data_IF_933586660935
#
_entry.id   IF_933586660935
#
_cell.length_a   1.000
_cell.length_b   1.000
_cell.length_c   1.000
_cell.angle_alpha   90.00
_cell.angle_beta   90.00
_cell.angle_gamma   90.00
#
_symmetry.space_group_name_H-M   'P 1'
#
loop_
_entity.id
_entity.type
_entity.pdbx_description
1 polymer ?
#
# COMPACT_ATOMS: atom_id res chain seq x y z
N UNK A 1 5.58 56.29 3.06
CA UNK A 1 4.62 56.14 1.59
C UNK A 1 4.85 54.85 1.18
N UNK A 2 3.99 54.37 1.69
CA UNK A 2 3.23 52.60 0.73
C UNK A 2 4.28 51.72 1.66
N UNK A 3 3.90 51.19 2.39
CA UNK A 3 3.29 49.25 3.15
C UNK A 3 2.15 48.88 2.75
N UNK A 4 2.12 48.68 1.71
CA UNK A 4 0.96 47.62 1.03
C UNK A 4 1.45 45.97 1.75
N UNK A 5 0.58 45.95 2.44
CA UNK A 5 1.10 44.82 3.01
C UNK A 5 -0.13 43.23 2.00
N UNK A 6 0.22 42.87 1.01
CA UNK A 6 -0.25 41.94 0.42
C UNK A 6 -0.73 40.94 1.38
N UNK A 7 -2.10 40.61 2.00
CA UNK A 7 -2.12 39.58 2.77
C UNK A 7 -2.13 38.51 1.97
N UNK A 8 -0.99 36.89 2.19
CA UNK A 8 -0.98 36.36 1.20
C UNK A 8 -2.28 35.35 1.15
N UNK A 9 -3.36 35.50 0.91
CA UNK A 9 -4.85 34.68 1.15
C UNK A 9 -4.60 33.26 1.19
N UNK A 10 -3.94 32.89 1.04
CA UNK A 10 -3.64 31.30 1.15
C UNK A 10 -3.21 30.40 2.56
N UNK A 11 -2.52 31.54 2.98
CA UNK A 11 -2.24 31.45 4.33
C UNK A 11 -3.62 31.77 5.43
N UNK A 12 -4.19 32.29 4.76
CA UNK A 12 -5.27 32.31 6.17
C UNK A 12 -6.62 31.62 5.87
N UNK A 13 -6.48 31.03 4.60
CA UNK A 13 -7.48 29.77 3.57
C UNK A 13 -7.21 28.33 4.68
N UNK A 14 -8.22 28.11 5.59
CA UNK A 14 -8.27 27.19 6.31
C UNK A 14 -8.43 25.82 5.44
N UNK A 15 -7.77 24.97 6.07
CA UNK A 15 -8.48 23.19 5.59
C UNK A 15 -9.63 22.85 5.90
N UNK A 16 -10.49 22.94 6.57
CA UNK A 16 -11.83 23.18 6.39
C UNK A 16 -12.74 23.68 5.65
N UNK A 17 -12.19 25.22 5.19
CA UNK A 17 -12.47 25.72 4.17
C UNK A 17 -12.31 25.17 2.87
N UNK A 18 -11.23 24.42 2.42
CA UNK A 18 -10.96 23.98 1.42
C UNK A 18 -11.45 22.53 1.15
N UNK A 19 -11.99 22.21 2.10
CA UNK A 19 -12.31 20.87 1.90
C UNK A 19 -13.91 21.07 1.77
N UNK A 20 -14.49 22.17 2.78
CA UNK A 20 -16.04 22.63 1.60
C UNK A 20 -16.06 22.75 0.83
N UNK A 21 -15.17 23.18 0.00
CA UNK A 21 -15.17 23.61 -1.16
C UNK A 21 -15.06 22.38 -2.32
N UNK A 22 -14.50 21.62 -2.07
CA UNK A 22 -14.46 20.16 -2.51
C UNK A 22 -15.60 19.65 -2.57
N UNK A 23 -16.15 19.58 -0.92
CA UNK A 23 -17.35 18.80 -1.14
C UNK A 23 -18.37 19.23 -2.02
N UNK A 24 -18.50 20.66 -1.86
CA UNK A 24 -19.34 21.20 -3.17
C UNK A 24 -19.57 21.55 -4.37
N UNK A 25 -17.94 21.00 -4.83
CA UNK A 25 -17.59 20.60 -6.01
C UNK A 25 -18.17 19.06 -6.51
N UNK A 26 -17.97 18.27 -5.52
CA UNK A 26 -18.14 17.09 -5.40
C UNK A 26 -19.75 16.45 -6.18
N UNK A 27 -20.82 17.56 -4.95
CA UNK A 27 -21.97 17.68 -4.95
C UNK A 27 -22.30 18.10 -6.49
N UNK A 28 -21.95 19.28 -6.82
CA UNK A 28 -22.31 19.63 -8.68
C UNK A 28 -21.62 18.91 -9.56
N UNK A 29 -20.46 17.86 -9.92
CA UNK A 29 -20.06 17.36 -10.58
C UNK A 29 -21.47 15.79 -10.61
N UNK A 30 -21.99 15.36 -9.16
CA UNK A 30 -22.73 14.38 -9.25
C UNK A 30 -24.43 14.67 -9.53
N UNK A 31 -24.39 16.05 -9.05
CA UNK A 31 -25.44 16.72 -9.78
C UNK A 31 -25.93 16.72 -11.00
N UNK A 32 -25.03 17.08 -11.81
CA UNK A 32 -25.26 17.20 -13.19
C UNK A 32 -24.70 16.26 -13.84
N UNK A 33 -24.37 14.90 -13.37
CA UNK A 33 -24.22 13.31 -13.92
C UNK A 33 -22.42 13.49 -14.73
N UNK A 34 -21.69 14.02 -14.50
CA UNK A 34 -20.81 14.25 -15.28
C UNK A 34 -19.70 13.20 -14.64
N UNK A 35 -20.38 12.84 -13.80
CA UNK A 35 -19.65 11.28 -13.42
C UNK A 35 -20.38 10.28 -13.44
N UNK A 36 -19.76 9.08 -14.30
CA UNK A 36 -20.16 7.90 -15.04
C UNK A 36 -19.79 6.73 -14.88
N UNK A 37 -18.60 6.65 -13.41
CA UNK A 37 -17.66 6.11 -13.26
C UNK A 37 -16.99 5.85 -11.72
N UNK A 38 -18.21 6.77 -10.83
CA UNK A 38 -17.75 6.78 -9.45
C UNK A 38 -16.45 7.67 -8.72
N UNK A 39 -16.12 8.23 -9.58
CA UNK A 39 -15.07 9.21 -9.48
C UNK A 39 -14.94 10.93 -8.67
N UNK A 40 -16.17 10.75 -8.31
CA UNK A 40 -16.80 12.40 -8.68
C UNK A 40 -15.67 13.25 -7.19
N UNK A 41 -15.32 12.44 -6.43
CA UNK A 41 -14.64 12.79 -5.67
C UNK A 41 -13.24 13.17 -5.78
N UNK A 42 -12.25 12.53 -6.58
CA UNK A 42 -11.05 12.58 -7.60
C UNK A 42 -11.07 13.50 -8.37
N UNK A 43 -12.10 13.90 -9.33
CA UNK A 43 -12.40 15.00 -10.12
C UNK A 43 -12.45 16.15 -9.08
N UNK A 44 -13.36 16.61 -7.93
CA UNK A 44 -13.51 17.66 -7.47
C UNK A 44 -12.18 18.03 -6.85
N UNK A 45 -11.71 17.10 -6.04
CA UNK A 45 -10.12 17.29 -5.18
C UNK A 45 -9.28 18.26 -6.89
N UNK A 46 -8.85 17.44 -8.16
CA UNK A 46 -7.94 18.06 -8.64
C UNK A 46 -8.83 18.97 -9.19
N UNK A 47 -9.86 19.83 -9.19
CA UNK A 47 -10.57 20.96 -9.65
C UNK A 47 -10.09 21.91 -8.51
N UNK A 48 -10.01 21.21 -7.21
CA UNK A 48 -9.94 22.40 -6.51
C UNK A 48 -8.82 22.75 -6.26
N UNK A 49 -7.62 21.75 -6.46
CA UNK A 49 -6.51 21.92 -5.94
C UNK A 49 -6.09 22.86 -7.65
N UNK A 50 -6.25 22.38 -8.88
CA UNK A 50 -6.27 23.46 -9.93
C UNK A 50 -6.09 24.87 -9.48
N UNK A 51 -7.62 24.93 -9.18
CA UNK A 51 -7.85 26.57 -8.79
C UNK A 51 -7.26 26.91 -7.49
N UNK A 52 -7.14 26.53 -6.18
CA UNK A 52 -6.10 26.62 -5.39
C UNK A 52 -4.36 27.52 -5.96
N UNK A 53 -4.18 26.64 -7.11
CA UNK A 53 -2.50 26.74 -7.41
C UNK A 53 -2.86 28.19 -8.40
N UNK A 54 -4.03 28.41 -9.61
CA UNK A 54 -4.07 29.13 -10.29
C UNK A 54 -4.80 30.62 -10.05
N UNK A 55 -5.42 30.56 -9.02
CA UNK A 55 -5.76 32.08 -8.43
C UNK A 55 -5.03 32.99 -7.61
N UNK A 56 -5.11 34.12 -8.13
CA UNK A 56 -4.43 35.42 -7.98
C UNK A 56 -4.89 35.86 -6.46
N UNK A 57 -6.47 35.72 -6.05
CA UNK A 57 -7.14 35.81 -4.88
C UNK A 57 -7.89 35.28 -4.43
N UNK A 58 -8.51 35.20 -3.27
CA UNK A 58 -9.35 34.78 -2.54
C UNK A 58 -10.76 34.71 -3.24
N UNK A 59 -11.40 35.52 -3.84
CA UNK A 59 -12.13 35.67 -4.59
C UNK A 59 -12.30 35.21 -5.89
N UNK A 60 -11.40 35.06 -6.81
CA UNK A 60 -10.43 34.39 -7.51
C UNK A 60 -10.80 32.36 -7.84
N UNK A 61 -10.05 32.13 -6.43
CA UNK A 61 -10.46 31.15 -6.03
C UNK A 61 -11.67 30.61 -6.18
N UNK A 62 -12.65 31.65 -5.06
CA UNK A 62 -14.38 31.10 -4.89
C UNK A 62 -14.63 31.30 -5.85
N UNK A 63 -14.21 32.04 -6.93
CA UNK A 63 -14.88 32.00 -8.08
C UNK A 63 -14.83 30.53 -9.12
N UNK A 64 -13.54 30.24 -9.32
CA UNK A 64 -12.94 29.00 -9.77
C UNK A 64 -13.97 27.45 -9.45
N UNK A 65 -13.84 27.68 -7.97
CA UNK A 65 -14.57 26.44 -7.08
C UNK A 65 -16.34 26.67 -7.39
N UNK A 66 -16.73 27.47 -8.08
CA UNK A 66 -17.69 27.67 -8.36
C UNK A 66 -18.45 27.66 -9.76
N UNK A 67 -17.44 27.64 -10.67
CA UNK A 67 -17.56 27.67 -12.24
C UNK A 67 -17.21 26.32 -12.98
N UNK A 68 -16.85 25.11 -12.10
CA UNK A 68 -16.33 24.15 -12.87
C UNK A 68 -17.18 23.07 -13.26
N UNK A 69 -17.08 24.13 -15.15
CA UNK A 69 -18.10 23.61 -16.29
C UNK A 69 -17.15 23.18 -16.98
N UNK A 70 -17.20 21.89 -17.84
CA UNK A 70 -16.36 21.77 -19.53
C UNK A 70 -14.91 21.66 -19.00
N UNK A 71 -14.64 20.11 -18.80
CA UNK A 71 -13.55 18.98 -19.36
C UNK A 71 -14.19 18.29 -20.21
N UNK A 72 -13.95 17.91 -21.72
CA UNK A 72 -14.54 16.62 -21.98
C UNK A 72 -13.20 16.08 -22.25
N UNK A 73 -14.01 14.60 -22.59
CA UNK A 73 -13.42 13.42 -22.39
C UNK A 73 -12.61 13.18 -23.41
N UNK A 74 -11.82 12.30 -23.79
CA UNK A 74 -11.00 11.52 -25.14
C UNK A 74 -11.33 9.94 -24.76
N UNK A 75 -12.55 9.59 -25.29
CA UNK A 75 -12.34 7.95 -25.73
C UNK A 75 -10.90 7.14 -26.05
N UNK A 76 -11.86 6.39 -25.23
CA UNK A 76 -10.95 4.68 -25.58
C UNK A 76 -10.72 4.39 -27.16
N UNK A 77 -9.37 3.59 -26.96
CA UNK A 77 -9.35 2.49 -27.77
C UNK A 77 -7.74 1.78 -27.54
N UNK A 78 -7.86 0.56 -27.66
CA UNK A 78 -6.83 -0.13 -26.80
C UNK A 78 -5.09 0.35 -27.41
N UNK A 79 -4.74 0.59 -26.20
CA UNK A 79 -2.98 1.10 -26.12
C UNK A 79 -1.95 -0.37 -26.57
N UNK A 80 -1.57 -0.58 -27.11
CA UNK A 80 -0.52 -1.13 -27.69
C UNK A 80 0.93 -0.75 -27.28
N UNK A 81 1.77 -0.77 -26.46
CA UNK A 81 3.29 -0.20 -25.70
C UNK A 81 3.41 1.32 -26.49
N UNK A 82 2.74 2.04 -24.88
CA UNK A 82 2.96 3.59 -25.31
C UNK A 82 4.38 4.26 -24.97
N UNK A 83 5.13 4.38 -26.35
CA UNK A 83 6.15 5.41 -26.51
C UNK A 83 5.85 7.00 -25.94
N UNK A 84 6.58 6.76 -25.00
CA UNK A 84 6.17 8.23 -23.65
C UNK A 84 6.93 9.19 -24.06
N UNK A 85 6.03 10.76 -24.55
CA UNK A 85 5.87 11.82 -24.82
C UNK A 85 6.82 12.51 -24.06
N UNK A 86 7.80 13.33 -25.06
CA UNK A 86 8.73 14.14 -24.22
C UNK A 86 9.37 15.20 -23.74
N UNK A 87 8.02 15.43 -22.65
CA UNK A 87 8.03 16.63 -22.65
C UNK A 87 7.75 17.37 -21.01
N UNK A 88 8.19 15.91 -20.18
CA UNK A 88 8.21 16.47 -18.53
C UNK A 88 9.41 15.57 -18.50
N UNK A 89 10.71 15.13 -18.92
CA UNK A 89 11.81 14.36 -18.24
C UNK A 89 12.74 15.19 -17.27
N UNK A 90 13.41 14.37 -16.53
CA UNK A 90 14.29 15.10 -15.78
C UNK A 90 15.79 14.35 -15.37
N UNK A 91 16.66 14.17 -15.42
CA UNK A 91 17.93 13.81 -15.12
C UNK A 91 18.20 13.24 -13.53
N UNK A 92 18.97 12.17 -13.62
CA UNK A 92 18.87 11.84 -12.48
C UNK A 92 20.30 10.93 -11.67
N UNK A 93 21.28 11.84 -11.42
CA UNK A 93 22.97 11.57 -12.00
C UNK A 93 23.04 10.69 -13.30
N UNK A 94 23.82 9.71 -13.46
CA UNK A 94 23.95 9.59 -15.03
C UNK A 94 22.37 8.72 -15.80
N UNK A 95 21.52 9.25 -14.98
CA UNK A 95 20.35 8.66 -15.96
C UNK A 95 19.47 9.88 -16.36
N UNK A 96 19.50 9.39 -17.44
CA UNK A 96 18.49 10.76 -18.60
C UNK A 96 17.39 9.94 -19.23
N UNK A 97 16.57 11.05 -19.28
CA UNK A 97 14.83 10.51 -19.46
C UNK A 97 14.13 10.22 -18.32
N UNK A 98 14.24 10.19 -17.21
CA UNK A 98 13.77 9.89 -15.90
C UNK A 98 12.17 10.73 -16.07
N UNK A 99 10.73 9.57 -16.07
CA UNK A 99 9.72 9.93 -15.42
C UNK A 99 9.37 9.03 -14.14
N UNK A 100 8.39 10.42 -13.39
CA UNK A 100 8.25 10.10 -11.90
C UNK A 100 6.96 9.55 -12.41
N UNK A 101 6.83 8.56 -11.22
CA UNK A 101 5.91 7.07 -10.95
C UNK A 101 5.02 6.98 -10.27
N UNK A 102 5.56 7.80 -8.74
CA UNK A 102 5.17 7.37 -7.70
C UNK A 102 5.83 8.58 -6.35
N UNK A 103 5.29 8.85 -5.90
CA UNK A 103 5.35 9.48 -4.55
C UNK A 103 4.83 8.88 -3.12
N UNK A 104 5.77 8.62 -2.18
CA UNK A 104 5.80 7.87 -0.75
C UNK A 104 6.14 8.69 0.20
N UNK A 105 5.67 8.33 1.11
CA UNK A 105 6.23 9.60 2.08
C UNK A 105 7.83 9.47 2.79
N UNK A 106 8.53 8.68 2.19
CA UNK A 106 9.83 9.22 2.52
C UNK A 106 10.52 9.30 1.08
N UNK A 107 9.74 8.89 0.22
CA UNK A 107 10.57 8.41 -1.30
C UNK A 107 9.81 8.98 -2.58
N UNK A 108 10.71 9.65 -3.98
CA UNK A 108 9.94 9.54 -4.87
C UNK A 108 10.70 8.54 -5.95
N UNK A 109 9.46 8.02 -6.68
CA UNK A 109 10.26 6.50 -7.80
C UNK A 109 9.97 7.41 -8.90
N UNK A 110 11.47 7.26 -9.77
CA UNK A 110 11.25 7.61 -10.88
C UNK A 110 11.87 6.46 -12.05
N UNK A 111 11.39 6.49 -13.26
CA UNK A 111 11.75 5.55 -13.83
C UNK A 111 12.33 5.95 -15.43
N UNK A 112 13.19 5.31 -15.86
CA UNK A 112 13.59 5.61 -16.82
C UNK A 112 12.97 3.67 -18.14
N UNK A 113 13.45 3.59 -19.12
CA UNK A 113 12.78 2.61 -20.06
C UNK A 113 13.43 1.45 -19.52
N UNK A 114 14.47 1.40 -18.37
CA UNK A 114 15.05 0.20 -17.96
C UNK A 114 15.15 -0.27 -16.64
N UNK A 115 15.41 1.16 -15.37
CA UNK A 115 15.56 1.15 -14.41
C UNK A 115 14.11 2.04 -13.78
N UNK A 116 14.21 1.86 -12.57
CA UNK A 116 13.39 2.43 -11.18
C UNK A 116 14.77 2.95 -10.81
N UNK A 117 14.09 4.94 -10.24
CA UNK A 117 14.69 5.30 -9.30
C UNK A 117 14.06 5.14 -7.76
N UNK A 118 14.43 4.94 -6.84
CA UNK A 118 13.69 5.31 -5.81
C UNK A 118 14.87 6.59 -4.74
N UNK A 119 14.47 7.99 -4.89
CA UNK A 119 15.07 8.95 -4.78
C UNK A 119 14.39 9.22 -3.56
N UNK A 120 15.43 9.03 -2.19
CA UNK A 120 14.78 9.37 -1.00
C UNK A 120 14.56 11.21 -0.86
N UNK A 121 13.68 11.19 -0.44
CA UNK A 121 13.15 12.74 -0.51
C UNK A 121 13.28 13.22 1.29
N UNK A 122 12.40 12.62 2.23
CA UNK A 122 12.88 12.80 3.32
C UNK A 122 14.49 12.44 3.97
N UNK A 123 15.21 13.16 5.22
CA UNK A 123 16.49 12.52 5.53
C UNK A 123 16.27 12.79 6.79
N UNK A 124 15.16 13.13 7.33
CA UNK A 124 14.81 12.74 8.96
C UNK A 124 14.65 11.11 9.07
N UNK A 125 14.68 10.65 10.31
CA UNK A 125 14.44 9.38 10.78
C UNK A 125 12.81 9.36 10.84
N UNK A 126 12.17 9.25 9.53
CA UNK A 126 10.49 8.66 10.24
C UNK A 126 10.61 7.37 10.32
N UNK A 127 10.61 6.87 11.69
CA UNK A 127 10.98 5.45 12.09
C UNK A 127 8.88 4.79 11.37
N UNK A 128 9.01 3.73 10.86
CA UNK A 128 10.35 2.39 10.61
C UNK A 128 11.47 2.70 9.54
N UNK A 129 11.14 3.55 8.93
CA UNK A 129 12.11 4.18 7.41
C UNK A 129 13.25 4.36 7.53
N UNK A 130 13.93 3.00 7.29
CA UNK A 130 15.45 3.49 7.40
C UNK A 130 16.28 2.93 5.71
N UNK A 131 16.80 4.47 5.16
CA UNK A 131 17.14 4.04 3.79
C UNK A 131 18.52 3.61 3.61
N UNK A 132 19.49 3.90 4.76
CA UNK A 132 20.80 2.87 5.10
C UNK A 132 20.54 1.56 5.59
N UNK A 133 19.55 1.60 5.96
CA UNK A 133 19.61 0.07 6.62
C UNK A 133 18.70 -0.97 5.74
N UNK A 134 18.07 -0.06 4.49
CA UNK A 134 17.28 -1.00 3.38
C UNK A 134 18.22 -1.11 2.68
N UNK A 135 19.46 0.02 2.31
CA UNK A 135 20.45 -0.58 1.68
C UNK A 135 21.17 -2.13 1.52
N UNK A 136 21.48 -2.04 3.39
CA UNK A 136 22.06 -3.38 3.79
C UNK A 136 21.48 -4.39 3.43
N UNK A 137 20.02 -4.17 4.46
CA UNK A 137 19.49 -5.55 3.74
C UNK A 137 19.21 -6.05 1.91
N UNK A 138 18.87 -5.39 1.74
CA UNK A 138 19.30 -5.43 -0.04
C UNK A 138 20.88 -6.14 -0.44
N UNK A 139 21.85 -5.56 -0.03
CA UNK A 139 22.85 -5.44 -0.42
C UNK A 139 23.52 -7.71 0.18
N UNK A 140 22.51 -7.98 0.77
CA UNK A 140 22.71 -9.12 1.72
C UNK A 140 21.30 -10.04 1.45
N UNK A 141 20.68 -9.73 0.62
CA UNK A 141 19.56 -10.71 0.15
C UNK A 141 19.86 -10.72 -1.75
N UNK A 142 19.42 -12.16 -1.57
CA UNK A 142 19.21 -12.50 -3.19
C UNK A 142 18.27 -13.55 -3.36
N UNK A 143 17.37 -13.41 -3.81
CA UNK A 143 16.26 -14.08 -4.59
C UNK A 143 15.67 -13.78 -6.26
N UNK A 144 15.28 -15.07 -6.44
CA UNK A 144 14.35 -14.46 -7.59
C UNK A 144 13.03 -14.24 -8.03
N UNK A 145 12.82 -13.88 -6.56
CA UNK A 145 11.08 -13.26 -6.44
C UNK A 145 11.52 -12.39 -5.61
N UNK A 146 12.37 -11.36 -5.59
CA UNK A 146 12.97 -10.17 -4.56
C UNK A 146 13.34 -9.55 -5.54
N UNK A 147 12.98 -7.78 -5.63
CA UNK A 147 13.98 -7.27 -6.68
C UNK A 147 14.94 -6.77 -6.03
N UNK A 148 16.12 -7.06 -7.07
CA UNK A 148 17.86 -6.79 -6.99
C UNK A 148 18.20 -5.43 -6.69
N UNK A 149 18.65 -4.84 -5.61
CA UNK A 149 19.27 -3.22 -5.88
C UNK A 149 20.61 -3.43 -6.69
N UNK A 150 20.67 -2.90 -7.75
CA UNK A 150 21.45 -2.72 -8.53
C UNK A 150 23.19 -1.76 -8.22
N UNK A 151 22.35 -0.99 -7.85
CA UNK A 151 23.43 -0.07 -7.89
C UNK A 151 22.81 1.44 -6.28
N UNK A 152 23.56 2.52 -5.63
CA UNK A 152 23.60 3.22 -4.94
C UNK A 152 24.51 4.45 -5.37
N UNK A 153 23.48 5.88 -5.19
CA UNK A 153 24.85 7.03 -5.57
C UNK A 153 24.02 8.12 -4.93
N UNK A 154 24.73 8.78 -4.74
CA UNK A 154 23.98 10.55 -4.18
C UNK A 154 24.09 11.34 -5.57
N UNK A 155 22.82 11.77 -5.48
CA UNK A 155 22.39 12.76 -7.09
C UNK A 155 23.15 14.18 -6.88
N UNK A 156 22.66 15.44 -7.84
CA UNK A 156 23.66 16.54 -7.93
C UNK A 156 23.07 17.41 -6.10
N UNK A 157 22.10 16.95 -5.49
CA UNK A 157 21.28 17.59 -4.40
C UNK A 157 21.67 16.93 -3.23
N UNK A 158 22.30 15.78 -3.62
CA UNK A 158 23.25 14.69 -2.28
C UNK A 158 22.36 13.91 -1.64
N UNK A 159 21.04 13.62 -2.12
CA UNK A 159 20.06 12.65 -2.06
C UNK A 159 20.56 11.57 -2.25
N UNK A 160 19.95 10.30 -1.62
CA UNK A 160 20.49 9.17 -1.74
C UNK A 160 19.73 8.37 -2.81
N UNK A 161 20.21 7.82 -3.93
CA UNK A 161 19.10 6.78 -4.80
C UNK A 161 19.33 5.64 -4.78
N UNK A 162 18.68 4.52 -4.93
CA UNK A 162 18.56 3.52 -5.06
C UNK A 162 18.36 3.26 -6.59
N UNK A 163 19.07 2.36 -7.10
CA UNK A 163 18.99 1.93 -8.80
C UNK A 163 18.07 0.41 -8.63
N UNK A 164 17.06 0.18 -8.85
CA UNK A 164 16.24 -1.15 -9.82
C UNK A 164 16.21 -1.33 -10.72
N UNK A 165 15.61 -2.74 -11.61
CA UNK A 165 15.48 -3.06 -12.72
C UNK A 165 13.65 -2.22 -12.44
N UNK A 166 13.29 -2.01 -14.04
CA UNK A 166 11.54 -1.46 -13.80
C UNK A 166 11.23 -2.44 -14.16
N UNK A 167 9.82 -2.53 -13.65
CA UNK A 167 8.92 -3.99 -13.53
C UNK A 167 7.31 -2.59 -14.02
N UNK A 168 7.10 -3.23 -15.39
CA UNK A 168 5.68 -2.12 -15.78
C UNK A 168 4.69 -2.47 -15.26
N UNK A 169 4.61 -3.16 -14.39
CA UNK A 169 3.26 -3.51 -13.38
C UNK A 169 3.34 -3.55 -11.72
N UNK A 170 2.40 -3.63 -11.16
CA UNK A 170 2.42 -4.08 -9.81
C UNK A 170 0.86 -4.95 -9.62
N UNK A 171 0.80 -5.79 -8.98
CA UNK A 171 -0.10 -6.03 -8.16
C UNK A 171 -1.45 -5.04 -8.01
N UNK A 172 -1.06 -4.22 -7.31
CA UNK A 172 -2.07 -3.11 -7.72
C UNK A 172 -3.35 -2.73 -9.04
N UNK A 173 -2.12 -2.31 -9.77
CA UNK A 173 -2.52 -1.91 -10.87
C UNK A 173 -3.31 -3.10 -12.11
N UNK A 174 -2.85 -4.35 -11.68
CA UNK A 174 -4.16 -5.44 -12.02
C UNK A 174 -5.06 -5.51 -11.51
N UNK A 175 -5.00 -5.41 -9.64
CA UNK A 175 -6.49 -5.27 -9.05
C UNK A 175 -6.71 -4.29 -9.81
N UNK A 176 -6.63 -2.92 -10.09
CA UNK A 176 -7.55 -2.03 -10.26
C UNK A 176 -8.25 -2.62 -11.71
N UNK A 177 -7.42 -3.34 -12.99
CA UNK A 177 -8.27 -3.59 -14.14
C UNK A 177 -9.66 -4.07 -13.88
N UNK A 178 -9.52 -4.73 -12.97
CA UNK A 178 -11.21 -5.22 -12.58
C UNK A 178 -11.54 -6.66 -12.36
N UNK A 179 -10.27 -7.16 -12.80
CA UNK A 179 -10.06 -9.10 -12.83
C UNK A 179 -8.81 -9.46 -12.47
N UNK A 180 -8.56 -10.66 -11.69
CA UNK A 180 -6.96 -10.99 -11.82
C UNK A 180 -7.26 -12.18 -11.86
N UNK A 181 -6.55 -12.97 -13.54
CA UNK A 181 -6.84 -14.40 -13.92
C UNK A 181 -6.23 -15.19 -12.60
N UNK A 182 -6.64 -16.62 -12.46
CA UNK A 182 -6.76 -17.80 -11.12
C UNK A 182 -5.59 -17.82 -11.32
N UNK A 183 -5.09 -18.21 -12.76
CA UNK A 183 -3.16 -18.83 -13.03
C UNK A 183 -2.11 -17.78 -12.20
N UNK A 184 -2.67 -16.15 -12.73
CA UNK A 184 -1.92 -15.27 -12.24
C UNK A 184 -1.72 -14.84 -11.14
N UNK A 185 -3.15 -15.22 -10.34
CA UNK A 185 -2.92 -15.33 -9.03
C UNK A 185 -2.01 -16.41 -8.10
N UNK A 186 -2.98 -17.60 -8.65
CA UNK A 186 -1.48 -18.75 -8.43
C UNK A 186 -0.03 -18.40 -8.26
N UNK A 187 0.32 -17.83 -9.69
CA UNK A 187 1.47 -17.79 -10.00
C UNK A 187 2.11 -16.99 -9.10
N UNK A 188 1.66 -15.62 -9.00
CA UNK A 188 1.78 -14.52 -8.24
C UNK A 188 2.32 -14.70 -6.36
N UNK A 189 1.36 -15.19 -5.99
CA UNK A 189 1.69 -15.77 -4.72
C UNK A 189 2.20 -17.22 -4.59
N UNK A 190 2.61 -18.00 -5.58
CA UNK A 190 4.04 -18.72 -5.09
C UNK A 190 5.05 -17.94 -5.30
N UNK A 191 5.45 -16.91 -6.27
CA UNK A 191 6.13 -15.98 -6.09
C UNK A 191 6.50 -15.69 -4.75
N UNK A 192 5.56 -14.75 -4.06
CA UNK A 192 5.38 -14.22 -2.84
C UNK A 192 5.95 -14.77 -2.20
N UNK A 193 4.95 -16.23 -1.74
CA UNK A 193 5.21 -17.09 -1.11
C UNK A 193 6.88 -17.40 -0.72
N UNK A 194 7.74 -17.88 -2.30
CA UNK A 194 8.93 -18.19 -2.08
C UNK A 194 9.81 -17.24 -2.01
N UNK A 195 9.52 -15.42 -1.95
CA UNK A 195 10.06 -14.52 -1.39
C UNK A 195 10.17 -14.75 0.57
N UNK A 196 8.97 -14.97 0.66
CA UNK A 196 8.85 -14.67 2.00
C UNK A 196 8.95 -15.71 2.98
N UNK A 197 9.57 -17.00 2.49
CA UNK A 197 9.92 -18.57 3.08
C UNK A 197 11.58 -17.91 3.03
N UNK A 198 12.15 -17.30 1.69
CA UNK A 198 13.65 -16.58 1.78
C UNK A 198 14.07 -15.94 2.93
N UNK A 199 13.15 -14.79 3.39
CA UNK A 199 12.98 -14.05 4.52
C UNK A 199 12.92 -13.82 5.93
N UNK A 200 12.14 -14.97 5.65
CA UNK A 200 11.57 -15.61 6.76
C UNK A 200 11.88 -16.95 7.70
N UNK A 201 13.02 -17.08 6.77
CA UNK A 201 14.40 -18.18 6.99
C UNK A 201 15.20 -17.43 7.63
N UNK A 202 15.43 -16.05 7.03
CA UNK A 202 16.67 -15.47 8.02
C UNK A 202 16.16 -14.85 9.23
N UNK A 203 15.05 -14.51 9.85
CA UNK A 203 14.43 -14.13 10.66
C UNK A 203 14.44 -12.64 10.46
N UNK A 204 14.22 -12.51 8.84
CA UNK A 204 13.58 -11.13 8.45
C UNK A 204 12.21 -10.53 8.15
N UNK A 205 11.83 -9.70 8.38
CA UNK A 205 10.32 -9.52 8.58
C UNK A 205 9.52 -8.27 7.57
N UNK A 206 9.53 -8.09 6.72
CA UNK A 206 9.26 -7.26 5.25
C UNK A 206 8.18 -6.07 6.10
N UNK A 207 6.99 -6.32 6.25
CA UNK A 207 6.87 -5.78 7.27
C UNK A 207 5.74 -4.45 6.51
N UNK A 208 5.25 -4.64 5.39
CA UNK A 208 4.68 -3.69 4.31
C UNK A 208 4.56 -4.42 2.72
N UNK A 209 4.05 -5.75 3.41
CA UNK A 209 3.15 -6.87 2.12
C UNK A 209 1.81 -5.87 1.73
N UNK A 210 2.07 -5.69 0.46
CA UNK A 210 0.40 -5.33 0.20
C UNK A 210 1.04 -5.06 -2.09
N UNK A 211 -0.42 -4.87 -2.37
CA UNK A 211 -0.24 -4.89 -4.00
C UNK A 211 0.93 -3.73 -4.69
N UNK A 212 0.42 -2.80 -4.11
CA UNK A 212 1.59 -2.18 -4.62
C UNK A 212 3.39 -1.80 -4.56
N UNK A 213 3.57 -3.20 -3.61
CA UNK A 213 5.14 -3.42 -3.50
C UNK A 213 5.41 -5.01 -3.94
N UNK A 214 4.40 -5.49 -4.73
CA UNK A 214 4.20 -6.59 -5.69
C UNK A 214 4.58 -6.62 -6.79
N UNK A 215 5.55 -6.36 -7.51
CA UNK A 215 5.80 -6.00 -8.77
C UNK A 215 5.80 -6.78 -9.80
N UNK A 216 5.07 -6.75 -11.20
CA UNK A 216 5.19 -8.03 -11.90
C UNK A 216 5.86 -7.48 -13.25
N UNK A 217 7.11 -8.50 -13.71
CA UNK A 217 7.33 -8.31 -15.34
C UNK A 217 6.70 -8.16 -16.07
N UNK A 218 5.49 -8.99 -16.04
CA UNK A 218 4.42 -8.57 -17.39
C UNK A 218 2.73 -8.88 -16.32
N UNK A 219 1.94 -8.94 -17.70
CA UNK A 219 0.74 -9.04 -16.82
C UNK A 219 0.39 -10.56 -16.01
N UNK A 220 1.42 -11.25 -16.77
CA UNK A 220 1.49 -12.98 -16.20
C UNK A 220 2.85 -13.26 -15.30
N UNK A 221 3.16 -12.23 -14.65
CA UNK A 221 4.56 -12.67 -13.96
C UNK A 221 5.86 -12.59 -14.83
N UNK A 222 6.89 -13.35 -13.81
CA UNK A 222 6.81 -13.12 -12.86
C UNK A 222 6.43 -12.19 -11.68
N UNK A 223 6.30 -12.49 -10.56
CA UNK A 223 6.14 -11.68 -9.19
C UNK A 223 7.63 -11.22 -8.66
N UNK A 224 7.74 -10.12 -8.24
CA UNK A 224 8.94 -9.86 -7.32
C UNK A 224 8.42 -8.52 -5.85
N UNK A 225 8.59 -9.01 -4.51
CA UNK A 225 8.71 -8.53 -3.44
C UNK A 225 9.82 -7.19 -3.89
N UNK A 226 9.17 -6.40 -3.56
CA UNK A 226 9.95 -4.88 -3.10
C UNK A 226 9.38 -3.89 -1.81
N UNK A 227 10.14 -2.85 -1.98
CA UNK A 227 9.94 -1.87 -0.90
C UNK A 227 10.39 -2.56 0.64
N UNK A 228 11.78 -2.58 0.70
CA UNK A 228 12.45 -3.12 1.83
C UNK A 228 12.76 -2.08 2.96
N UNK A 229 12.15 -0.67 2.78
CA UNK A 229 12.28 0.35 4.01
C UNK A 229 11.53 0.49 5.23
N UNK A 230 10.71 -0.71 5.40
CA UNK A 230 10.27 -0.43 6.44
C UNK A 230 10.74 -1.96 6.80
N UNK A 231 11.59 -2.96 6.18
CA UNK A 231 11.99 -3.84 7.30
C UNK A 231 12.72 -4.13 8.47
N UNK A 232 12.27 -5.15 9.12
CA UNK A 232 12.92 -6.11 10.09
C UNK A 232 13.65 -6.81 9.88
N UNK A 233 15.04 -6.73 10.42
CA UNK A 233 16.12 -7.52 10.26
C UNK A 233 16.61 -7.65 11.70
N UNK A 234 16.89 -9.06 12.26
CA UNK A 234 17.29 -9.50 13.62
C UNK A 234 18.82 -8.89 14.27
N UNK A 235 19.86 -8.85 13.32
CA UNK A 235 21.00 -8.04 13.53
C UNK A 235 20.87 -6.56 13.31
N UNK A 236 20.59 -6.27 11.97
CA UNK A 236 20.63 -4.92 11.79
C UNK A 236 19.99 -4.14 12.84
N UNK A 237 18.52 -4.47 12.68
CA UNK A 237 17.55 -3.69 13.46
C UNK A 237 17.95 -3.12 15.01
N UNK A 238 18.18 -4.73 15.59
CA UNK A 238 18.24 -4.70 16.80
C UNK A 238 18.91 -3.92 18.11
N UNK A 239 19.80 -2.84 16.99
CA UNK A 239 20.35 -1.71 17.86
C UNK A 239 19.28 -0.26 18.76
N UNK A 240 18.50 -0.18 17.05
CA UNK A 240 17.62 0.77 17.52
C UNK A 240 15.94 0.22 17.40
N UNK A 241 15.91 -0.91 16.97
CA UNK A 241 14.22 -1.53 17.46
C UNK A 241 14.62 -3.09 17.79
N UNK A 242 14.64 -3.07 18.95
CA UNK A 242 14.58 -4.43 19.89
C UNK A 242 13.36 -5.15 19.54
N UNK A 243 14.17 -6.66 19.45
CA UNK A 243 12.79 -7.49 19.05
C UNK A 243 12.00 -7.84 19.59
N UNK A 244 11.72 -7.43 21.19
CA UNK A 244 10.51 -6.94 21.98
C UNK A 244 9.96 -5.78 22.28
N UNK A 245 10.78 -4.63 21.10
CA UNK A 245 10.04 -3.45 21.25
C UNK A 245 10.32 -2.92 19.86
N UNK A 246 9.97 -3.78 18.73
CA UNK A 246 9.12 -3.35 17.75
C UNK A 246 8.21 -2.07 17.29
N UNK A 247 8.30 -1.29 16.31
CA UNK A 247 7.40 -0.18 16.14
C UNK A 247 6.16 -1.02 15.81
N UNK A 248 5.09 -0.49 15.96
CA UNK A 248 3.76 -1.00 15.65
C UNK A 248 3.25 -0.43 14.34
N UNK A 249 3.56 0.78 13.95
CA UNK A 249 2.81 1.74 13.16
C UNK A 249 3.40 0.98 11.71
N UNK A 250 3.03 -0.28 11.38
CA UNK A 250 3.75 -0.97 10.53
C UNK A 250 2.77 -1.77 9.53
N UNK A 251 2.53 -2.18 8.35
CA UNK A 251 1.54 -2.50 7.49
C UNK A 251 0.70 -1.15 6.79
N UNK A 252 0.28 -1.52 5.80
CA UNK A 252 -0.84 -0.12 5.38
C UNK A 252 -1.89 -0.89 5.37
N UNK A 253 -3.17 0.10 5.59
CA UNK A 253 -4.59 -0.06 5.36
C UNK A 253 -5.01 -1.34 6.38
N UNK A 254 -5.87 -1.83 4.99
CA UNK A 254 -6.51 -2.72 5.25
C UNK A 254 -5.62 -4.39 5.43
N UNK A 255 -4.47 -4.43 5.02
CA UNK A 255 -3.67 -5.04 5.11
C UNK A 255 -2.81 -5.59 6.57
N UNK A 256 -3.53 -4.30 7.42
CA UNK A 256 -2.75 -4.65 8.56
C UNK A 256 -2.72 -5.57 9.70
N UNK A 257 -2.10 -6.27 10.09
CA UNK A 257 -2.37 -7.65 11.23
C UNK A 257 -2.81 -7.00 12.51
N UNK A 258 -3.81 -8.01 13.36
CA UNK A 258 -4.64 -7.58 14.56
C UNK A 258 -3.54 -7.41 15.55
N UNK A 259 -2.60 -8.00 15.86
CA UNK A 259 -1.50 -8.10 16.43
C UNK A 259 -0.39 -6.42 17.06
N UNK A 260 -0.40 -5.96 16.05
CA UNK A 260 0.00 -4.43 15.71
C UNK A 260 -1.12 -3.36 16.14
N UNK A 261 -2.63 -3.77 15.96
CA UNK A 261 -3.51 -2.90 16.29
C UNK A 261 -4.16 -3.02 17.95
N UNK A 262 -3.45 -4.06 18.32
CA UNK A 262 -3.76 -4.18 20.11
C UNK A 262 -2.06 -4.30 20.48
N UNK A 263 -1.06 -3.53 19.73
CA UNK A 263 0.43 -2.70 20.48
C UNK A 263 0.99 -4.33 20.80
N UNK A 264 0.91 -5.32 20.49
CA UNK A 264 1.93 -6.02 19.96
C UNK A 264 3.17 -5.70 19.71
N UNK A 265 4.12 -5.70 20.56
CA UNK A 265 5.96 -5.10 19.75
C UNK A 265 6.63 -6.29 19.75
N UNK A 266 6.09 -7.49 19.82
CA UNK A 266 6.84 -9.00 19.67
C UNK A 266 6.65 -9.85 18.65
N UNK A 267 6.05 -8.96 17.84
CA UNK A 267 5.06 -9.64 16.44
C UNK A 267 6.29 -10.19 16.15
N UNK A 268 6.06 -11.14 15.04
CA UNK A 268 7.36 -11.92 14.18
C UNK A 268 7.14 -11.82 12.69
N UNK A 269 7.48 -13.06 11.64
CA UNK A 269 7.09 -12.93 10.30
C UNK A 269 5.63 -13.49 9.85
N UNK A 270 4.93 -14.33 10.95
CA UNK A 270 3.60 -14.40 11.09
C UNK A 270 3.38 -13.12 10.19
N UNK A 271 3.40 -11.82 10.82
CA UNK A 271 3.03 -10.84 10.37
C UNK A 271 2.73 -10.42 9.05
N UNK A 272 3.74 -10.63 8.05
CA UNK A 272 3.56 -10.62 6.72
C UNK A 272 2.51 -12.25 6.02
N UNK A 273 2.41 -12.63 6.95
CA UNK A 273 1.86 -13.74 6.47
C UNK A 273 0.51 -13.30 6.44
N UNK A 274 -0.31 -12.92 7.13
CA UNK A 274 -1.53 -12.20 7.51
C UNK A 274 -1.95 -11.12 6.15
N UNK A 275 -0.81 -10.02 6.26
CA UNK A 275 -1.08 -9.55 5.36
C UNK A 275 -0.89 -9.98 3.68
N UNK A 276 -0.29 -11.34 3.34
CA UNK A 276 -0.39 -11.79 2.29
C UNK A 276 -1.68 -12.79 1.92
N UNK A 277 -2.18 -13.33 3.30
CA UNK A 277 -3.29 -14.06 3.03
C UNK A 277 -4.48 -13.21 2.39
N UNK A 278 -4.73 -11.44 3.44
CA UNK A 278 -5.46 -10.71 2.69
C UNK A 278 -5.68 -10.25 1.61
N UNK A 279 -4.12 -10.23 1.14
CA UNK A 279 -3.90 -9.99 -0.24
C UNK A 279 -4.42 -11.13 -1.35
N UNK A 280 -4.40 -11.89 -0.93
CA UNK A 280 -4.99 -13.28 -1.91
C UNK A 280 -6.10 -12.91 -1.93
N UNK A 281 -7.08 -13.06 -0.77
CA UNK A 281 -8.52 -12.59 -1.16
C UNK A 281 -9.15 -11.77 -1.97
N UNK A 282 -8.55 -10.81 -1.85
CA UNK A 282 -8.73 -9.67 -3.09
C UNK A 282 -8.62 -9.99 -4.38
N UNK A 283 -7.64 -10.77 -4.50
CA UNK A 283 -7.30 -11.22 -5.80
C UNK A 283 -7.95 -12.75 -6.33
N UNK A 284 -8.64 -12.90 -5.30
CA UNK A 284 -9.31 -14.65 -5.95
C UNK A 284 -10.91 -13.95 -5.61
N UNK A 285 -11.26 -12.53 -5.36
CA UNK A 285 -12.11 -12.20 -5.04
C UNK A 285 -12.95 -11.88 -6.88
N UNK A 286 -14.18 -11.77 -7.38
CA UNK A 286 -14.51 -11.40 -8.74
C UNK A 286 -15.59 -10.53 -8.32
N UNK A 287 -15.91 -9.06 -8.66
CA UNK A 287 -14.60 -8.43 -8.82
C UNK A 287 -14.18 -8.35 -7.56
N UNK A 288 -12.52 -7.61 -7.86
CA UNK A 288 -11.37 -8.02 -6.33
C UNK A 288 -12.20 -6.63 -5.55
N UNK A 289 -12.11 -7.37 -4.48
CA UNK A 289 -12.24 -6.58 -3.16
C UNK A 289 -11.79 -6.94 -1.89
N UNK A 290 -10.81 -5.90 -1.15
CA UNK A 290 -10.03 -6.09 0.07
C UNK A 290 -11.18 -6.77 1.08
N UNK A 291 -10.57 -8.03 2.10
CA UNK A 291 -10.87 -8.46 3.05
C UNK A 291 -11.69 -7.04 4.15
N UNK A 292 -11.03 -6.84 4.36
CA UNK A 292 -11.14 -5.43 5.72
C UNK A 292 -11.39 -4.05 4.91
N UNK A 293 -12.03 -3.37 5.49
CA UNK A 293 -11.84 -1.99 4.98
C UNK A 293 -11.54 -0.87 6.15
N UNK A 294 -10.71 0.02 5.36
CA UNK A 294 -10.31 0.52 6.72
C UNK A 294 -10.81 1.95 5.70
N UNK A 295 -11.35 2.62 6.77
CA UNK A 295 -12.04 3.73 6.00
C UNK A 295 -11.22 5.11 5.76
N UNK A 296 -11.43 5.99 4.98
CA UNK A 296 -10.15 7.18 4.65
C UNK A 296 -10.43 8.23 5.43
N UNK A 297 -9.41 8.80 5.93
CA UNK A 297 -9.09 10.01 6.79
C UNK A 297 -7.87 10.66 6.84
N UNK A 298 -8.01 11.85 6.77
CA UNK A 298 -7.56 12.73 6.67
C UNK A 298 -6.84 12.84 7.76
N UNK A 299 -5.63 12.29 7.91
CA UNK A 299 -4.92 12.04 9.12
C UNK A 299 -5.17 10.87 9.73
N UNK A 300 -4.18 9.65 9.55
CA UNK A 300 -4.07 8.26 10.18
C UNK A 300 -5.27 7.62 10.31
N UNK A 301 -5.94 6.91 9.40
CA UNK A 301 -7.08 5.67 9.00
C UNK A 301 -6.94 5.28 10.67
N UNK A 302 -8.64 5.51 11.07
CA UNK A 302 -8.66 5.44 12.52
C UNK A 302 -8.78 3.80 13.01
N UNK A 303 -7.77 3.05 13.68
CA UNK A 303 -7.19 1.59 14.15
C UNK A 303 -8.32 0.91 14.46
N UNK A 304 -9.37 1.75 14.87
CA UNK A 304 -10.66 1.51 15.37
C UNK A 304 -11.81 1.07 14.32
N UNK A 305 -11.47 1.65 13.32
CA UNK A 305 -12.17 1.18 12.04
C UNK A 305 -11.89 0.12 11.35
N UNK A 306 -10.15 -0.34 11.52
CA UNK A 306 -9.97 -1.82 10.94
C UNK A 306 -10.19 -3.20 11.72
N UNK A 307 -10.32 -2.62 13.25
CA UNK A 307 -10.25 -3.47 14.06
C UNK A 307 -11.89 -4.06 14.19
N UNK A 308 -12.65 -2.72 13.98
CA UNK A 308 -14.47 -3.22 14.04
C UNK A 308 -14.41 -4.32 12.24
N UNK A 309 -13.47 -3.86 11.56
CA UNK A 309 -14.07 -4.40 10.19
C UNK A 309 -13.77 -6.36 10.58
N UNK A 310 -12.10 -6.06 10.91
CA UNK A 310 -12.03 -7.66 11.25
C UNK A 310 -13.34 -8.40 11.66
N UNK A 311 -13.28 -7.78 13.73
CA UNK A 311 -14.16 -8.59 14.27
C UNK A 311 -15.85 -8.73 13.65
N UNK A 312 -16.17 -7.97 12.78
CA UNK A 312 -17.07 -8.29 11.63
C UNK A 312 -17.23 -8.98 10.46
N UNK A 313 -15.83 -9.60 10.66
CA UNK A 313 -15.89 -10.36 9.36
C UNK A 313 -15.00 -11.79 9.89
N UNK A 314 -14.31 -11.65 10.42
CA UNK A 314 -13.84 -13.18 11.33
C UNK A 314 -13.70 -13.34 12.35
N UNK A 315 -14.37 -12.68 13.27
CA UNK A 315 -14.99 -12.48 14.55
C UNK A 315 -14.12 -11.86 15.96
N UNK A 316 -14.91 -11.60 17.11
CA UNK A 316 -14.51 -10.84 17.85
C UNK A 316 -13.23 -12.27 18.34
N UNK A 317 -11.98 -11.80 19.09
CA UNK A 317 -11.28 -13.11 19.49
C UNK A 317 -11.50 -13.23 21.37
N UNK A 318 -11.33 -14.80 21.18
CA UNK A 318 -11.44 -15.44 22.40
C UNK A 318 -10.30 -15.36 23.30
N UNK A 319 -9.59 -16.07 24.41
CA UNK A 319 -9.10 -16.24 25.32
C UNK A 319 -8.04 -17.84 24.35
N UNK A 320 -9.20 -18.66 23.90
CA UNK A 320 -9.16 -20.05 23.36
C UNK A 320 -8.73 -19.72 21.43
N UNK A 321 -8.77 -18.57 21.45
CA UNK A 321 -8.71 -18.30 19.29
C UNK A 321 -7.59 -17.44 19.60
N UNK A 322 -7.11 -16.69 20.25
CA UNK A 322 -6.05 -15.70 20.56
C UNK A 322 -5.19 -15.72 22.28
N UNK A 323 -4.85 -16.67 22.92
CA UNK A 323 -4.29 -16.58 24.11
C UNK A 323 -3.25 -15.68 24.11
N UNK A 324 -2.15 -15.50 23.33
CA UNK A 324 -1.14 -14.47 23.39
C UNK A 324 -1.47 -13.07 23.46
N UNK A 325 -2.96 -12.73 23.17
CA UNK A 325 -3.22 -11.44 23.35
C UNK A 325 -3.80 -10.46 24.84
N UNK A 326 -3.77 -11.47 25.76
CA UNK A 326 -3.57 -11.43 27.23
C UNK A 326 -2.44 -10.98 27.83
N UNK A 327 -1.10 -10.77 26.79
CA UNK A 327 -0.14 -10.24 27.20
C UNK A 327 -0.15 -8.92 26.12
N UNK A 328 -0.89 -8.31 26.05
CA UNK A 328 -0.73 -7.49 24.42
C UNK A 328 -0.62 -5.93 25.46
N UNK A 329 -0.23 -4.66 25.36
CA UNK A 329 -0.96 -3.47 26.18
C UNK A 329 -2.43 -3.62 25.88
N UNK A 330 -3.04 -3.35 25.07
CA UNK A 330 -4.50 -3.44 25.22
C UNK A 330 -5.12 -4.96 24.88
N UNK A 331 -5.46 -5.68 25.56
CA UNK A 331 -6.19 -7.05 25.94
C UNK A 331 -7.61 -6.91 24.68
N UNK A 332 -7.57 -7.73 23.59
CA UNK A 332 -9.07 -7.08 22.79
C UNK A 332 -10.36 -7.62 23.44
N UNK A 333 -10.28 -8.14 24.42
CA UNK A 333 -11.34 -9.52 25.62
C UNK A 333 -12.66 -8.80 26.58
N UNK A 334 -11.77 -7.26 26.31
CA UNK A 334 -12.96 -6.54 27.45
C UNK A 334 -13.69 -5.78 26.24
N UNK A 335 -14.02 -6.00 25.02
CA UNK A 335 -14.86 -5.37 23.87
C UNK A 335 -16.65 -5.72 24.35
N UNK A 336 -17.45 -4.61 24.64
CA UNK A 336 -18.67 -4.71 24.76
C UNK A 336 -19.39 -5.08 23.71
N UNK A 337 -18.98 -5.12 22.32
CA UNK A 337 -19.88 -6.17 21.73
C UNK A 337 -19.49 -7.52 20.97
N UNK A 338 -19.63 -8.73 21.17
CA UNK A 338 -18.92 -9.83 20.25
C UNK A 338 -19.57 -9.58 18.99
N UNK A 339 -18.57 -10.44 17.69
CA UNK A 339 -19.17 -10.61 16.61
C UNK A 339 -18.69 -11.79 16.45
N UNK A 340 -20.09 -12.74 16.28
CA UNK A 340 -19.51 -14.32 15.82
C UNK A 340 -18.51 -14.22 14.65
N UNK A 341 -18.52 -13.49 13.58
CA UNK A 341 -17.91 -13.92 12.41
C UNK A 341 -18.59 -14.55 11.21
N UNK A 342 -17.87 -14.65 10.28
CA UNK A 342 -18.29 -14.83 8.75
C UNK A 342 -18.21 -16.58 8.38
N UNK A 343 -18.44 -17.33 7.70
CA UNK A 343 -17.92 -18.41 7.55
C UNK A 343 -16.96 -18.15 6.25
N UNK A 344 -16.05 -19.17 5.97
CA UNK A 344 -14.99 -18.73 5.46
C UNK A 344 -15.93 -19.42 3.60
N UNK A 345 -16.84 -20.03 3.80
CA UNK A 345 -17.99 -20.79 2.80
C UNK A 345 -18.58 -19.34 2.56
N UNK A 346 -19.20 -18.32 3.59
CA UNK A 346 -19.71 -16.95 2.84
C UNK A 346 -18.80 -16.15 2.49
N UNK A 347 -17.59 -16.02 2.94
CA UNK A 347 -16.23 -14.91 2.76
C UNK A 347 -15.86 -14.86 1.04
N UNK A 348 -15.73 -16.16 0.78
CA UNK A 348 -15.34 -17.25 -0.41
C UNK A 348 -16.02 -17.62 -1.73
N UNK A 349 -17.52 -17.25 -1.44
CA UNK A 349 -18.65 -17.78 -2.25
C UNK A 349 -17.95 -17.86 -3.40
N UNK A 350 -17.99 -18.63 -4.66
CA UNK A 350 -17.43 -19.04 -5.60
C UNK A 350 -16.21 -19.32 -5.89
N UNK A 351 -15.07 -19.50 -4.51
CA UNK A 351 -13.95 -19.70 -4.90
C UNK A 351 -13.56 -21.54 -4.14
N UNK A 352 -12.76 -21.88 -5.19
CA UNK A 352 -12.22 -23.29 -4.83
C UNK A 352 -11.89 -23.45 -3.14
N UNK A 353 -12.33 -24.90 -3.11
CA UNK A 353 -12.10 -25.49 -1.32
C UNK A 353 -10.45 -24.90 -1.05
N UNK A 354 -9.53 -25.31 -2.02
CA UNK A 354 -8.05 -25.39 -1.62
C UNK A 354 -7.92 -23.96 -1.50
N UNK A 355 -8.41 -22.90 -2.30
CA UNK A 355 -8.19 -21.51 -2.29
C UNK A 355 -8.35 -20.94 -0.68
N UNK A 356 -10.10 -21.31 -0.46
CA UNK A 356 -10.78 -20.91 0.84
C UNK A 356 -9.96 -21.52 1.95
N UNK A 357 -9.15 -22.81 2.09
CA UNK A 357 -8.65 -23.76 2.68
C UNK A 357 -7.12 -22.96 2.88
N UNK A 358 -6.44 -22.10 2.38
CA UNK A 358 -5.26 -21.85 2.56
C UNK A 358 -5.47 -20.15 3.06
N UNK A 359 -6.41 -19.54 2.30
CA UNK A 359 -6.80 -18.30 2.81
C UNK A 359 -7.10 -18.35 4.82
N UNK A 360 -7.98 -19.44 4.81
CA UNK A 360 -8.39 -19.38 6.45
C UNK A 360 -7.21 -19.77 7.23
N UNK A 361 -6.05 -20.32 6.57
CA UNK A 361 -5.15 -20.64 7.86
C UNK A 361 -4.15 -19.82 7.64
N UNK A 362 -4.32 -18.57 6.79
CA UNK A 362 -3.11 -17.45 6.19
C UNK A 362 -4.29 -16.21 7.65
N UNK A 363 -5.49 -16.34 7.54
CA UNK A 363 -6.15 -15.14 7.86
C UNK A 363 -6.56 -15.28 9.14
N UNK A 364 -6.13 -15.61 9.96
CA UNK A 364 -6.16 -16.25 11.53
C UNK A 364 -5.88 -15.17 12.26
N UNK A 365 -6.05 -15.46 13.82
CA UNK A 365 -5.30 -14.86 15.51
C UNK A 365 -3.89 -15.12 15.00
N UNK A 366 -3.33 -14.55 15.13
CA UNK A 366 -1.90 -15.19 15.45
C UNK A 366 -2.15 -15.93 17.22
N UNK A 367 -1.83 -17.40 16.79
CA UNK A 367 -1.52 -18.60 18.07
C UNK A 367 -0.87 -19.61 17.84
N UNK A 368 0.52 -19.61 17.07
CA UNK A 368 1.00 -20.25 16.85
C UNK A 368 0.72 -21.36 15.36
N UNK A 369 -0.30 -21.23 14.99
CA UNK A 369 -1.79 -21.69 13.95
C UNK A 369 -1.72 -21.09 12.57
N UNK A 370 -1.30 -19.79 12.26
CA UNK A 370 -0.97 -19.45 10.74
C UNK A 370 0.29 -19.93 10.23
N UNK A 371 0.08 -20.07 8.77
CA UNK A 371 0.61 -20.58 8.20
C UNK A 371 1.84 -20.15 7.97
N UNK A 372 3.34 -20.75 7.77
CA UNK A 372 4.83 -20.27 7.66
C UNK A 372 4.33 -20.25 5.73
N UNK A 373 5.43 -19.19 5.40
CA UNK A 373 5.62 -19.33 3.89
C UNK A 373 5.77 -20.73 3.39
N UNK A 374 6.84 -21.63 4.10
CA UNK A 374 7.33 -22.81 3.54
C UNK A 374 5.95 -23.67 3.58
N UNK A 375 5.20 -23.88 4.56
CA UNK A 375 3.60 -24.80 4.54
C UNK A 375 2.57 -24.41 3.26
N UNK A 376 2.89 -22.93 3.36
CA UNK A 376 2.06 -22.32 2.41
C UNK A 376 2.31 -22.52 0.93
N UNK A 377 3.93 -22.81 0.48
CA UNK A 377 4.00 -23.65 -0.65
C UNK A 377 3.67 -24.88 -0.54
N UNK A 378 4.11 -25.58 0.54
CA UNK A 378 3.13 -27.16 0.19
C UNK A 378 1.81 -27.12 0.31
N UNK A 379 0.97 -25.90 0.06
CA UNK A 379 -0.34 -26.60 0.33
C UNK A 379 -0.73 -26.93 -1.15
N UNK A 380 -2.00 -28.01 -0.96
CA UNK A 380 -2.78 -28.32 -2.23
C UNK A 380 -3.11 -27.53 -3.08
N UNK A 381 -3.34 -26.09 -3.01
CA UNK A 381 -3.59 -24.70 -3.76
C UNK A 381 -2.48 -24.66 -4.99
N UNK A 382 -1.26 -25.03 -4.55
CA UNK A 382 -0.19 -24.92 -5.61
C UNK A 382 0.45 -25.74 -6.45
N UNK A 383 -0.33 -27.12 -5.45
CA UNK A 383 0.55 -28.41 -6.27
C UNK A 383 -0.85 -29.06 -7.01
N UNK A 384 -2.02 -28.85 -6.61
CA UNK A 384 -3.34 -29.49 -7.66
C UNK A 384 -3.61 -28.35 -8.94
N UNK A 385 -3.18 -28.67 -10.02
CA UNK A 385 -4.17 -27.39 -11.08
C UNK A 385 -3.33 -27.06 -12.15
#
# INVERSE_FOLDING_TARGET
MNNTGESNWRSELKAAERYDNIEKLRKSIETKGLDSTGNSHKIAFAAETDAYNTSESREAYEAACKTVTDISSPSNAPQSIETLPANNTISIGQYTGCHHIASGLVSEVYRTTTVALKVITETRNVEPHNPLREIKILSQISHKSIIQLISTFKDGEGRLVLVFPFMPLTLAKVIESGSVPKSVTKSCFHDLFSALEYLHNAGIIHRDIKPSNTLLASPTGPAYLSDFGTTWHPTLSLVDEPANHKVIEVGTSCYRAPETLFGNRSYDTSLDMWAAGTMLVECLRNPPKSLFVSPDTSEDGNQLGLILSIFKTIGTPTKETWPEALNFSTPPFQWYQEFPGKSWDELLEGIDGDGRDLVQNLVCYESGKRLSASKALEHPYFIEG
#
